data_IF_802636949634
#
_entry.id   IF_802636949634
#
_cell.length_a   1.000
_cell.length_b   1.000
_cell.length_c   1.000
_cell.angle_alpha   90.00
_cell.angle_beta   90.00
_cell.angle_gamma   90.00
#
_symmetry.space_group_name_H-M   'P 1'
#
loop_
_entity.id
_entity.type
_entity.pdbx_description
1 polymer ?
#
# COMPACT_ATOMS: atom_id res chain seq x y z
N UNK A 1 4.11 -12.49 -10.53
CA UNK A 1 3.41 -11.24 -10.04
C UNK A 1 3.37 -10.37 -9.02
N UNK A 2 3.73 -9.07 -8.72
CA UNK A 2 3.51 -8.57 -7.15
C UNK A 2 2.31 -7.26 -7.30
N UNK A 3 1.97 -7.43 -6.09
CA UNK A 3 0.49 -6.23 -6.27
C UNK A 3 0.62 -5.41 -4.85
N UNK A 4 0.82 -4.23 -5.00
CA UNK A 4 0.34 -3.69 -4.33
C UNK A 4 -0.94 -3.56 -3.64
N UNK A 5 -0.93 -3.04 -1.91
CA UNK A 5 -2.19 -2.65 -1.12
C UNK A 5 -1.68 -1.38 -0.62
N UNK A 6 -2.14 -0.50 -1.00
CA UNK A 6 -1.55 0.72 -0.48
C UNK A 6 -2.81 1.45 0.43
N UNK A 7 -2.89 2.33 1.94
CA UNK A 7 -3.73 2.47 2.34
C UNK A 7 -4.11 4.08 1.01
N UNK A 8 -4.02 4.33 0.76
CA UNK A 8 -4.35 5.18 -0.24
C UNK A 8 -4.06 4.58 -2.02
N UNK A 9 -5.22 5.36 -2.60
CA UNK A 9 -5.09 5.57 -4.02
C UNK A 9 -4.18 5.70 -4.63
N UNK A 10 -4.04 5.39 -6.15
CA UNK A 10 -3.20 5.66 -6.97
C UNK A 10 -1.65 4.87 -6.59
N UNK A 11 -1.63 3.80 -5.46
CA UNK A 11 -0.13 3.60 -5.35
C UNK A 11 0.19 4.43 -3.85
N UNK A 12 -0.38 5.01 -3.30
CA UNK A 12 0.09 6.23 -2.51
C UNK A 12 0.42 5.78 -1.16
N UNK A 13 0.90 6.24 -0.14
CA UNK A 13 1.26 6.05 1.41
C UNK A 13 1.96 7.32 2.04
N UNK A 14 1.71 6.93 3.24
CA UNK A 14 2.67 8.50 4.24
C UNK A 14 3.45 7.63 5.02
N UNK A 15 4.61 8.17 5.21
CA UNK A 15 5.63 7.80 6.51
C UNK A 15 5.38 7.22 7.45
N UNK A 16 6.05 6.43 8.12
CA UNK A 16 5.70 5.62 9.04
C UNK A 16 4.34 4.44 9.16
N UNK A 17 3.24 4.69 7.97
CA UNK A 17 2.65 3.62 7.51
C UNK A 17 2.98 2.48 7.35
N UNK A 18 2.29 1.53 7.34
CA UNK A 18 2.38 -0.17 6.84
C UNK A 18 1.52 -0.13 5.37
N UNK A 19 1.73 -0.72 4.43
CA UNK A 19 1.11 -1.34 3.94
C UNK A 19 1.59 -2.95 3.19
N UNK A 20 0.56 -3.68 2.29
CA UNK A 20 0.72 -5.03 1.93
C UNK A 20 1.18 -5.08 0.82
N UNK A 21 1.78 -6.19 0.69
CA UNK A 21 2.39 -6.54 -1.15
C UNK A 21 1.32 -8.24 -0.85
N UNK A 22 1.33 -8.60 -2.20
CA UNK A 22 1.08 -9.69 -2.71
C UNK A 22 1.62 -10.41 -3.72
N UNK A 23 2.18 -11.55 -3.50
CA UNK A 23 3.12 -12.09 -4.52
C UNK A 23 2.24 -13.60 -5.16
N UNK A 24 2.09 -13.36 -6.22
CA UNK A 24 1.87 -14.29 -7.18
C UNK A 24 2.46 -15.28 -7.91
N UNK A 25 3.04 -16.36 -7.21
CA UNK A 25 3.71 -17.11 -8.06
C UNK A 25 2.76 -17.95 -8.99
N UNK A 26 3.49 -17.93 -10.20
CA UNK A 26 2.86 -19.55 -11.29
C UNK A 26 4.36 -19.77 -11.87
N UNK A 27 3.97 -21.38 -12.18
CA UNK A 27 5.00 -22.03 -13.16
C UNK A 27 4.29 -22.91 -13.78
N UNK A 28 4.71 -23.05 -15.09
CA UNK A 28 4.37 -23.83 -16.31
C UNK A 28 5.05 -25.41 -16.18
N UNK A 29 5.89 -25.14 -15.42
CA UNK A 29 6.68 -26.92 -15.28
C UNK A 29 7.00 -27.09 -13.49
N UNK A 30 7.45 -28.02 -13.14
CA UNK A 30 7.62 -28.26 -11.71
C UNK A 30 8.60 -27.66 -11.82
N UNK A 31 8.84 -26.71 -10.17
CA UNK A 31 10.19 -26.41 -9.91
C UNK A 31 10.82 -26.69 -8.79
N UNK A 32 11.95 -27.26 -8.41
CA UNK A 32 12.81 -27.62 -7.44
C UNK A 32 13.38 -26.77 -7.04
N UNK A 33 13.41 -26.58 -5.45
CA UNK A 33 14.43 -25.11 -4.80
C UNK A 33 13.72 -24.26 -5.56
N UNK A 34 12.67 -23.44 -4.97
CA UNK A 34 12.42 -22.27 -5.27
C UNK A 34 12.67 -20.62 -4.20
N UNK A 35 13.38 -19.93 -4.80
CA UNK A 35 13.96 -18.90 -3.68
C UNK A 35 13.65 -17.36 -4.57
N UNK A 36 13.38 -16.64 -3.76
CA UNK A 36 12.77 -15.00 -3.78
C UNK A 36 13.89 -14.19 -3.27
N UNK A 37 14.36 -13.63 -3.65
CA UNK A 37 15.15 -12.03 -3.48
C UNK A 37 14.05 -10.52 -3.14
N UNK A 38 13.56 -10.11 -2.40
CA UNK A 38 13.53 -8.94 -2.53
C UNK A 38 13.84 -7.96 -2.30
N UNK A 39 13.87 -6.18 -2.86
CA UNK A 39 15.04 -5.35 -2.51
C UNK A 39 13.79 -4.45 -2.69
N UNK A 40 13.42 -3.80 -1.31
CA UNK A 40 12.75 -2.77 -0.94
C UNK A 40 13.14 -1.98 -1.23
N UNK A 41 12.80 -0.33 -1.27
CA UNK A 41 13.52 1.17 -0.77
C UNK A 41 14.52 0.74 0.38
N UNK A 42 15.29 1.28 -0.09
CA UNK A 42 16.72 1.37 1.41
C UNK A 42 16.32 1.73 2.69
N UNK A 43 16.03 1.42 3.87
CA UNK A 43 15.60 1.51 4.74
C UNK A 43 14.02 0.97 5.49
N UNK A 44 13.55 0.48 4.39
CA UNK A 44 12.29 -0.13 4.34
C UNK A 44 12.47 -1.91 4.98
N UNK A 45 11.27 -1.66 5.90
CA UNK A 45 11.45 -3.37 6.59
C UNK A 45 10.08 -4.10 5.89
N UNK A 46 10.46 -5.29 5.41
CA UNK A 46 9.36 -6.48 5.30
C UNK A 46 9.24 -7.01 6.42
N UNK A 47 8.36 -7.38 6.41
CA UNK A 47 7.46 -8.00 7.66
C UNK A 47 6.50 -9.04 6.84
N UNK A 48 6.44 -10.43 7.16
CA UNK A 48 6.23 -11.78 6.86
C UNK A 48 4.68 -11.57 7.49
N UNK A 49 3.59 -11.74 7.09
CA UNK A 49 2.29 -11.90 7.53
C UNK A 49 1.91 -13.76 7.41
N UNK A 50 1.63 -14.09 6.14
CA UNK A 50 1.40 -15.63 6.44
C UNK A 50 2.53 -16.11 5.58
N UNK A 51 2.95 -17.30 5.10
CA UNK A 51 3.97 -17.66 4.46
C UNK A 51 3.51 -19.33 3.70
N UNK A 52 2.55 -19.71 4.49
CA UNK A 52 2.14 -21.00 3.70
C UNK A 52 3.14 -22.18 3.81
N UNK A 53 4.45 -22.26 4.79
CA UNK A 53 5.04 -22.82 4.89
C UNK A 53 6.64 -22.60 4.42
N UNK A 54 6.49 -21.35 3.90
CA UNK A 54 7.94 -20.83 3.16
C UNK A 54 8.95 -20.31 4.11
N UNK A 55 9.90 -20.78 4.14
CA UNK A 55 11.08 -19.81 4.95
C UNK A 55 11.18 -18.19 4.57
N UNK A 56 11.04 -17.77 5.78
CA UNK A 56 11.84 -16.39 5.24
C UNK A 56 13.07 -15.85 6.02
N UNK A 57 13.88 -15.10 5.62
CA UNK A 57 14.56 -14.28 6.25
C UNK A 57 14.92 -13.18 5.60
N UNK A 58 14.78 -12.20 7.00
CA UNK A 58 14.53 -10.74 7.61
C UNK A 58 15.81 -9.84 6.86
N UNK A 59 16.56 -10.59 7.15
CA UNK A 59 18.42 -9.80 7.30
C UNK A 59 18.26 -9.29 5.68
N UNK A 60 18.19 -10.50 5.14
CA UNK A 60 18.43 -10.89 3.24
C UNK A 60 16.97 -10.32 2.56
N UNK A 61 15.69 -10.17 3.19
CA UNK A 61 14.92 -10.06 2.14
C UNK A 61 14.34 -11.54 1.42
N UNK A 62 14.94 -12.37 1.98
CA UNK A 62 14.65 -14.04 1.23
C UNK A 62 13.81 -14.81 1.42
N UNK A 63 13.25 -15.25 0.54
CA UNK A 63 12.02 -16.71 0.78
C UNK A 63 12.80 -17.48 0.35
N UNK A 64 12.11 -18.97 0.83
CA UNK A 64 12.91 -19.95 0.54
C UNK A 64 11.61 -21.56 0.88
N UNK A 65 11.59 -22.08 -0.56
CA UNK A 65 10.24 -22.68 -0.83
C UNK A 65 11.34 -24.33 -0.64
N UNK A 66 10.61 -24.96 0.69
CA UNK A 66 11.03 -26.31 0.71
C UNK A 66 10.42 -27.59 0.17
N UNK A 67 9.49 -27.21 -0.72
CA UNK A 67 8.03 -28.08 -1.31
C UNK A 67 8.31 -27.98 -2.95
N UNK A 68 8.81 -28.79 -3.63
CA UNK A 68 8.10 -28.19 -5.03
C UNK A 68 7.02 -28.08 -5.55
N UNK A 69 7.42 -26.93 -6.20
CA UNK A 69 6.31 -25.82 -6.99
C UNK A 69 5.82 -26.83 -8.03
N UNK A 70 4.68 -27.29 -8.35
CA UNK A 70 3.71 -28.16 -9.11
C UNK A 70 3.33 -27.24 -10.49
N UNK A 71 3.61 -27.66 -11.72
CA UNK A 71 2.92 -26.89 -12.99
C UNK A 71 1.98 -26.55 -12.63
N UNK A 72 1.23 -25.31 -13.07
CA UNK A 72 -0.42 -24.83 -13.65
C UNK A 72 -0.94 -24.66 -11.76
N UNK A 73 0.07 -24.76 -10.50
CA UNK A 73 -0.88 -24.24 -9.55
C UNK A 73 -0.52 -22.84 -9.81
N UNK A 74 -1.22 -22.03 -8.44
CA UNK A 74 -0.67 -20.73 -8.24
C UNK A 74 -0.39 -20.54 -6.44
N UNK A 75 1.04 -20.27 -6.15
CA UNK A 75 1.07 -20.13 -4.79
C UNK A 75 0.90 -18.35 -4.78
N UNK A 76 0.85 -18.09 -3.06
CA UNK A 76 0.71 -16.69 -2.71
C UNK A 76 1.53 -16.83 -1.26
N UNK A 77 2.50 -15.24 -1.50
CA UNK A 77 3.11 -15.04 -0.10
C UNK A 77 2.56 -13.47 0.04
N UNK A 78 1.63 -13.12 1.45
CA UNK A 78 1.84 -11.51 1.82
C UNK A 78 2.77 -11.12 3.00
N UNK A 79 3.06 -9.98 2.73
CA UNK A 79 3.47 -9.54 3.46
C UNK A 79 3.37 -8.03 3.54
N UNK A 80 4.03 -7.83 5.01
CA UNK A 80 3.98 -6.33 4.89
C UNK A 80 5.15 -4.82 4.74
N UNK A 81 5.23 -4.30 4.12
CA UNK A 81 6.28 -2.98 3.83
C UNK A 81 5.92 -1.88 5.17
N UNK A 82 7.10 -1.50 5.79
CA UNK A 82 7.00 -0.70 6.70
C UNK A 82 7.97 0.71 5.88
N UNK A 83 7.04 2.01 6.34
CA UNK A 83 7.32 2.88 5.59
C UNK A 83 8.57 3.29 6.76
N UNK A 84 9.56 4.09 6.62
CA UNK A 84 10.34 4.66 7.81
C UNK A 84 9.62 5.60 7.97
N UNK A 85 9.76 6.23 9.49
CA UNK A 85 9.42 7.78 9.95
C UNK A 85 10.46 8.60 9.24
N UNK A 86 9.56 9.39 8.89
CA UNK A 86 10.47 11.03 8.08
C UNK A 86 11.09 10.64 6.82
N UNK A 87 10.38 9.62 5.95
CA UNK A 87 10.57 9.41 4.60
C UNK A 87 10.41 10.04 3.66
N UNK A 88 10.82 10.96 3.29
CA UNK A 88 11.09 11.68 2.44
C UNK A 88 9.61 11.84 1.51
N UNK A 89 8.96 12.86 0.56
CA UNK A 89 7.60 12.24 -0.25
C UNK A 89 9.01 12.47 -1.90
N UNK A 90 7.99 11.32 -2.62
CA UNK A 90 9.02 10.87 -3.56
C UNK A 90 8.27 9.53 -3.98
N UNK A 91 9.00 9.41 -4.90
CA UNK A 91 8.68 7.50 -6.03
C UNK A 91 9.32 6.76 -5.44
N UNK A 92 9.42 5.56 -5.05
CA UNK A 92 10.09 4.95 -4.56
C UNK A 92 9.95 3.06 -5.20
N UNK A 93 11.22 2.69 -5.65
CA UNK A 93 10.98 1.67 -6.74
C UNK A 93 11.23 0.39 -5.59
N UNK A 94 10.01 -0.69 -6.12
CA UNK A 94 10.70 -2.40 -5.58
C UNK A 94 10.83 -3.16 -6.67
N UNK A 95 12.43 -3.48 -6.26
CA UNK A 95 12.72 -4.57 -7.34
C UNK A 95 12.95 -5.84 -6.39
N UNK A 96 13.71 -7.10 -7.40
CA UNK A 96 13.62 -8.42 -7.05
C UNK A 96 13.76 -9.35 -7.79
N UNK A 97 14.26 -10.39 -7.61
CA UNK A 97 14.62 -11.85 -8.16
C UNK A 97 14.05 -12.85 -7.84
N UNK A 98 13.33 -13.89 -9.16
CA UNK A 98 13.12 -15.29 -8.19
C UNK A 98 14.19 -15.97 -9.03
N UNK A 99 14.44 -17.17 -8.32
CA UNK A 99 15.25 -18.22 -8.75
C UNK A 99 15.71 -19.28 -8.16
N UNK A 100 15.73 -20.21 -9.68
CA UNK A 100 15.17 -21.89 -9.44
C UNK A 100 15.81 -22.49 -9.00
N UNK A 101 16.31 -23.72 -8.91
CA UNK A 101 17.71 -24.80 -8.25
C UNK A 101 17.45 -25.85 -9.45
N UNK A 102 16.44 -26.04 -9.97
CA UNK A 102 15.98 -26.97 -11.13
C UNK A 102 14.69 -26.93 -11.59
N UNK A 103 14.62 -26.33 -13.27
CA UNK A 103 15.54 -25.97 -14.06
C UNK A 103 15.79 -24.61 -13.50
N UNK A 104 17.04 -24.96 -13.41
CA UNK A 104 17.91 -23.36 -12.97
C UNK A 104 17.81 -21.97 -14.17
N UNK A 105 17.64 -21.13 -13.31
CA UNK A 105 16.60 -19.71 -13.90
C UNK A 105 17.03 -18.51 -12.50
N UNK A 106 16.78 -17.65 -13.24
CA UNK A 106 16.83 -16.40 -12.69
C UNK A 106 15.84 -15.61 -13.63
N UNK A 107 14.81 -14.76 -13.04
CA UNK A 107 14.03 -13.78 -13.58
C UNK A 107 13.85 -12.67 -12.09
N UNK A 108 13.31 -11.70 -13.26
CA UNK A 108 12.73 -10.35 -12.32
C UNK A 108 11.46 -10.52 -11.95
N UNK A 109 11.35 -9.93 -10.63
CA UNK A 109 9.53 -9.87 -10.27
C UNK A 109 9.15 -9.12 -11.31
N UNK A 110 7.77 -9.16 -11.27
CA UNK A 110 7.04 -8.14 -12.23
C UNK A 110 5.27 -7.96 -11.64
N UNK A 111 4.78 -6.87 -12.38
CA UNK A 111 3.84 -6.55 -11.19
C UNK A 111 4.24 -4.69 -10.60
N UNK A 112 3.44 -4.71 -10.21
CA UNK A 112 3.76 -3.31 -9.27
C UNK A 112 4.89 -2.88 -9.27
N UNK A 113 5.68 -1.84 -8.87
CA UNK A 113 7.04 -1.81 -8.57
C UNK A 113 7.25 -0.59 -8.22
N UNK A 114 6.25 0.40 -7.93
CA UNK A 114 6.06 1.69 -7.45
C UNK A 114 5.76 1.91 -6.56
N UNK A 115 5.11 2.70 -5.42
CA UNK A 115 4.88 3.63 -4.52
C UNK A 115 5.08 4.98 -4.49
N UNK A 116 4.38 5.79 -3.85
CA UNK A 116 4.78 7.27 -3.75
C UNK A 116 4.18 7.40 -2.81
N UNK A 117 4.96 7.97 -1.48
CA UNK A 117 5.11 8.32 -0.15
C UNK A 117 4.94 10.10 -0.51
N UNK A 118 3.60 10.76 -0.19
CA UNK A 118 3.18 11.84 0.16
C UNK A 118 3.64 12.71 1.63
N UNK A 119 3.81 13.95 1.91
CA UNK A 119 4.04 14.22 3.17
C UNK A 119 2.48 14.44 3.59
N UNK A 120 0.89 14.84 3.27
CA UNK A 120 -0.02 15.19 3.56
C UNK A 120 -0.82 14.61 2.22
N UNK A 121 -2.49 14.26 2.99
CA UNK A 121 -3.15 14.06 2.69
C UNK A 121 -3.77 15.17 1.77
N UNK A 122 -4.65 14.72 0.47
CA UNK A 122 -5.80 15.92 0.02
C UNK A 122 -6.54 15.93 0.66
N UNK A 123 -7.61 17.32 0.25
CA UNK A 123 -8.35 17.64 1.87
C UNK A 123 -9.31 16.07 1.58
N UNK A 124 -9.80 15.63 0.21
CA UNK A 124 -10.97 14.98 -0.09
C UNK A 124 -10.55 13.27 0.36
N UNK A 125 -9.55 12.77 0.69
CA UNK A 125 -9.09 11.80 1.54
C UNK A 125 -9.09 12.15 3.06
N UNK A 126 -8.58 13.28 3.43
CA UNK A 126 -8.33 13.72 4.92
C UNK A 126 -10.11 13.64 5.23
N UNK A 127 -10.88 13.75 4.55
CA UNK A 127 -12.29 13.70 4.89
C UNK A 127 -13.00 12.56 4.93
N UNK A 128 -12.72 11.71 3.81
CA UNK A 128 -13.11 10.51 3.45
C UNK A 128 -12.48 9.41 4.70
N UNK A 129 -11.66 9.97 5.43
CA UNK A 129 -10.33 8.97 6.51
C UNK A 129 -10.86 9.52 8.10
N UNK A 130 -11.47 10.87 7.77
CA UNK A 130 -11.94 11.36 9.28
C UNK A 130 -12.50 10.09 9.97
N UNK A 131 -12.19 10.26 11.46
CA UNK A 131 -13.31 9.25 12.68
C UNK A 131 -13.83 10.13 13.01
N UNK A 132 -14.82 9.52 13.81
CA UNK A 132 -15.65 10.32 14.75
C UNK A 132 -15.01 11.36 16.02
N UNK A 133 -14.02 10.89 16.43
CA UNK A 133 -12.43 11.49 17.30
C UNK A 133 -12.26 13.00 16.75
N UNK A 134 -12.41 12.75 14.72
CA UNK A 134 -11.52 14.11 14.13
C UNK A 134 -10.09 14.07 13.76
N UNK A 135 -9.88 12.57 13.52
CA UNK A 135 -8.43 12.06 13.37
C UNK A 135 -8.37 11.37 12.34
N UNK A 136 -7.33 10.88 11.46
CA UNK A 136 -7.40 10.43 10.64
C UNK A 136 -7.02 9.08 10.59
N UNK A 137 -7.97 8.08 10.03
CA UNK A 137 -7.87 6.72 9.84
C UNK A 137 -8.34 6.00 8.76
N UNK A 138 -6.80 5.78 8.38
CA UNK A 138 -6.49 5.09 7.35
C UNK A 138 -7.39 3.57 6.65
N UNK A 139 -8.09 3.06 7.76
CA UNK A 139 -9.08 1.91 7.69
C UNK A 139 -10.36 2.07 7.18
N UNK A 140 -10.71 3.29 7.09
CA UNK A 140 -11.69 3.69 6.89
C UNK A 140 -12.11 3.73 5.28
N UNK A 141 -13.27 3.62 4.90
CA UNK A 141 -13.56 3.70 2.86
C UNK A 141 -13.17 5.13 2.65
N UNK A 142 -12.47 5.08 1.26
CA UNK A 142 -12.21 5.96 0.48
C UNK A 142 -13.12 6.85 -0.19
N UNK A 143 -14.48 6.87 0.58
CA UNK A 143 -15.86 7.17 0.38
C UNK A 143 -16.10 8.21 1.39
N UNK A 144 -16.64 9.39 1.21
CA UNK A 144 -17.03 10.39 2.24
C UNK A 144 -18.43 9.78 2.47
N UNK A 145 -18.57 9.42 3.63
CA UNK A 145 -19.83 9.53 4.80
C UNK A 145 -20.54 10.71 4.76
N UNK A 146 -22.03 11.08 5.47
CA UNK A 146 -22.76 12.13 5.68
C UNK A 146 -22.24 12.37 6.63
N UNK A 147 -21.69 11.84 7.99
CA UNK A 147 -21.10 12.86 8.95
C UNK A 147 -19.48 12.95 8.93
N UNK A 148 -18.98 12.19 8.00
CA UNK A 148 -17.54 13.29 7.24
C UNK A 148 -17.79 14.43 6.33
N UNK A 149 -18.82 14.67 5.79
CA UNK A 149 -19.56 15.64 5.29
C UNK A 149 -19.82 16.57 6.33
N UNK A 150 -20.38 16.47 7.03
CA UNK A 150 -21.06 17.31 8.23
C UNK A 150 -19.83 18.11 9.25
N UNK A 151 -18.95 17.01 9.25
CA UNK A 151 -17.69 17.57 9.98
C UNK A 151 -16.91 18.76 8.70
N UNK A 152 -16.35 18.41 7.77
CA UNK A 152 -16.07 19.16 6.45
C UNK A 152 -16.96 20.12 6.61
N UNK A 153 -17.98 20.30 6.80
CA UNK A 153 -18.96 21.39 6.24
C UNK A 153 -17.99 22.41 7.70
N UNK A 154 -18.25 22.04 9.03
CA UNK A 154 -17.94 22.68 10.18
C UNK A 154 -16.52 23.41 10.61
N UNK A 155 -15.68 22.33 9.84
CA UNK A 155 -14.41 22.92 9.63
C UNK A 155 -14.19 24.23 8.52
N UNK A 156 -15.10 24.10 6.97
CA UNK A 156 -15.29 25.29 6.43
C UNK A 156 -15.90 26.46 7.44
N UNK A 157 -16.89 26.20 8.18
CA UNK A 157 -17.72 27.65 8.92
C UNK A 157 -16.57 28.38 9.19
N UNK A 158 -16.18 27.35 10.56
CA UNK A 158 -15.21 28.02 11.29
C UNK A 158 -13.64 28.07 11.01
N UNK A 159 -13.11 28.11 9.75
CA UNK A 159 -12.25 28.35 8.77
C UNK A 159 -11.10 27.44 9.68
N UNK A 160 -10.90 26.50 9.89
CA UNK A 160 -9.80 25.26 10.76
C UNK A 160 -9.28 24.67 9.47
N UNK A 161 -8.29 24.16 10.00
CA UNK A 161 -7.45 23.54 9.43
C UNK A 161 -7.59 21.79 9.40
N UNK A 162 -7.70 21.32 8.42
CA UNK A 162 -7.92 20.01 7.98
C UNK A 162 -7.12 18.86 8.52
N UNK A 163 -7.04 17.96 9.48
CA UNK A 163 -6.57 17.45 9.60
C UNK A 163 -5.70 16.29 9.08
N UNK A 164 -4.39 16.01 8.89
CA UNK A 164 -3.41 15.01 8.11
C UNK A 164 -2.90 15.85 6.77
N UNK A 165 -3.51 17.22 5.73
CA UNK A 165 -3.49 17.96 5.09
C UNK A 165 -2.66 19.09 5.21
N UNK A 166 -1.44 18.51 6.21
CA UNK A 166 -0.57 19.90 6.37
C UNK A 166 -0.72 21.24 6.30
N UNK A 167 -1.94 21.32 7.60
CA UNK A 167 -2.48 22.59 6.97
C UNK A 167 -3.42 23.50 6.54
N UNK A 168 -3.67 22.53 5.31
CA UNK A 168 -5.14 23.31 4.11
C UNK A 168 -6.22 23.64 4.93
N UNK A 169 -7.12 24.11 4.58
CA UNK A 169 -8.23 24.79 5.11
C UNK A 169 -9.18 24.29 3.41
N UNK A 170 -10.51 24.38 3.68
CA UNK A 170 -11.84 23.98 3.29
C UNK A 170 -11.99 25.66 2.63
N UNK A 171 -12.15 25.44 0.79
CA UNK A 171 -12.92 26.74 0.56
C UNK A 171 -13.75 26.65 -0.11
N UNK A 172 -14.72 27.36 -0.52
CA UNK A 172 -16.08 27.09 -1.35
C UNK A 172 -15.87 26.11 -2.80
N UNK A 173 -14.80 26.01 -3.29
CA UNK A 173 -14.82 24.98 -4.40
C UNK A 173 -14.44 23.83 -4.12
N UNK A 174 -13.86 23.39 -2.46
CA UNK A 174 -13.32 22.37 -2.60
C UNK A 174 -14.47 21.81 -1.46
N UNK A 175 -15.52 22.39 -1.09
CA UNK A 175 -16.69 22.18 -0.23
C UNK A 175 -17.90 21.74 -1.62
N UNK A 176 -17.63 22.70 -2.31
CA UNK A 176 -18.46 22.32 -3.45
C UNK A 176 -18.65 20.48 -3.99
N UNK A 177 -17.12 19.96 -4.28
CA UNK A 177 -16.63 19.47 -4.93
C UNK A 177 -16.81 18.09 -3.74
N UNK A 178 -16.42 18.25 -2.39
CA UNK A 178 -16.96 17.09 -1.46
C UNK A 178 -18.86 16.84 -1.18
N UNK A 179 -19.20 17.69 -1.70
CA UNK A 179 -20.80 17.50 -1.69
C UNK A 179 -20.89 16.76 -2.97
N UNK A 180 -20.44 16.73 -4.24
CA UNK A 180 -20.72 16.51 -5.54
C UNK A 180 -20.08 14.88 -5.17
N UNK A 181 -19.17 14.60 -4.67
CA UNK A 181 -18.16 13.32 -4.51
C UNK A 181 -19.29 12.17 -3.70
N UNK A 182 -19.42 13.42 -2.40
CA UNK A 182 -20.56 12.18 -1.71
C UNK A 182 -21.89 11.90 -2.55
N UNK A 183 -22.48 12.73 -3.22
CA UNK A 183 -24.32 12.73 -4.11
C UNK A 183 -23.57 11.45 -4.93
N UNK A 184 -22.16 11.33 -5.61
CA UNK A 184 -22.03 10.34 -7.09
C UNK A 184 -20.98 9.45 -6.21
N UNK A 185 -21.18 8.84 -5.29
CA UNK A 185 -20.61 7.63 -4.48
C UNK A 185 -19.46 7.85 -5.02
N UNK A 186 -18.86 8.69 -5.97
CA UNK A 186 -17.70 8.43 -6.61
C UNK A 186 -16.19 8.23 -5.46
N UNK A 187 -15.59 6.96 -5.92
CA UNK A 187 -14.39 6.34 -5.05
C UNK A 187 -13.34 7.09 -6.28
N UNK A 188 -11.95 7.57 -4.98
CA UNK A 188 -10.86 7.86 -5.20
C UNK A 188 -10.23 6.45 -4.78
#
# INVERSE_FOLDING_TARGET
MRRLQTPLPDFQTLWGYQFHIELQIETNFTVNGLGIHEVPPPGWRIQAIDHGGVQFNAQTSEWLFLEPLTAGLTYRISYQIEVPAQEPPGVYRFDGRVLTGSPKSTSVIRGDSEVRVILALPIEMAIAHLNDQGKIDLTLSNMISFSQLLHAIALWQEQETVPGTNGRRIDLKTMLRLVAYWLTDTRR
#
